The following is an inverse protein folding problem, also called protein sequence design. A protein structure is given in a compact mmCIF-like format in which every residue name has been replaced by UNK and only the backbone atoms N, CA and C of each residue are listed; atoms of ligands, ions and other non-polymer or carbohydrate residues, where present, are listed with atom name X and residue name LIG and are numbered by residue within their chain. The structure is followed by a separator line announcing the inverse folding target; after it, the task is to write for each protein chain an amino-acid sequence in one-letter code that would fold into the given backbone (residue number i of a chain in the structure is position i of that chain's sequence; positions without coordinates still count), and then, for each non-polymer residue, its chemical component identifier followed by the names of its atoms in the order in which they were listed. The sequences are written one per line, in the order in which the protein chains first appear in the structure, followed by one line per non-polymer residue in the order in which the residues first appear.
data_IF_484836208696
#
_entry.id   IF_484836208696
#
_cell.length_a   1.000
_cell.length_b   1.000
_cell.length_c   1.000
_cell.angle_alpha   90.00
_cell.angle_beta   90.00
_cell.angle_gamma   90.00
#
_symmetry.space_group_name_H-M   'P 1'
#
loop_
_entity.id
_entity.type
_entity.pdbx_description
1 polymer ?
#
# COMPACT_ATOMS: atom_id res chain seq x y z
N UNK A 1 -8.93 -1.36 0.15
CA UNK A 1 -7.49 -2.27 -0.42
C UNK A 1 -7.60 -3.43 -0.16
N UNK A 2 -6.74 -4.10 -0.92
CA UNK A 2 -6.99 -5.93 -0.48
C UNK A 2 -5.38 -6.64 -0.81
N UNK A 3 -5.32 -7.09 0.21
CA UNK A 3 -3.72 -7.36 -0.22
C UNK A 3 -3.50 -8.78 0.57
N UNK A 4 -2.94 -10.11 -0.42
CA UNK A 4 -2.93 -10.96 -0.06
C UNK A 4 -1.63 -11.89 0.02
N UNK A 5 -0.82 -12.71 0.43
CA UNK A 5 0.52 -13.38 0.85
C UNK A 5 0.97 -13.41 -0.39
N UNK A 6 0.11 -13.97 -1.70
CA UNK A 6 0.49 -14.56 -2.48
C UNK A 6 -0.73 -14.93 -3.98
N UNK A 7 -0.53 -14.79 -4.93
CA UNK A 7 -1.51 -14.83 -6.16
C UNK A 7 -2.59 -15.44 -6.00
N UNK A 8 -2.46 -16.82 -6.04
CA UNK A 8 -3.39 -17.70 -5.77
C UNK A 8 -4.68 -17.36 -4.54
N UNK A 9 -3.82 -17.01 -3.34
CA UNK A 9 -4.52 -16.79 -2.41
C UNK A 9 -5.84 -15.36 -2.92
N UNK A 10 -4.79 -14.36 -3.14
CA UNK A 10 -5.69 -12.97 -4.04
C UNK A 10 -7.08 -13.27 -4.84
N UNK A 11 -6.83 -14.40 -5.87
CA UNK A 11 -7.72 -14.80 -6.77
C UNK A 11 -8.85 -15.59 -6.06
N UNK A 12 -8.62 -16.02 -5.25
CA UNK A 12 -9.85 -16.62 -4.27
C UNK A 12 -10.33 -15.82 -3.38
N UNK A 13 -9.58 -15.01 -2.85
CA UNK A 13 -10.20 -13.86 -1.86
C UNK A 13 -11.24 -12.79 -2.92
N UNK A 14 -10.56 -12.34 -4.46
CA UNK A 14 -11.24 -11.67 -5.30
C UNK A 14 -12.88 -12.37 -5.58
N UNK A 15 -13.03 -13.41 -5.63
CA UNK A 15 -13.98 -14.38 -5.67
C UNK A 15 -15.27 -14.19 -4.70
N UNK A 16 -14.62 -14.67 -3.46
CA UNK A 16 -15.83 -14.50 -2.10
C UNK A 16 -15.69 -13.46 -2.51
N UNK A 17 -14.81 -12.45 -2.55
CA UNK A 17 -15.50 -10.49 -2.53
C UNK A 17 -16.48 -10.23 -3.20
N UNK A 18 -16.33 -11.25 -4.56
CA UNK A 18 -17.36 -10.54 -5.64
C UNK A 18 -19.02 -11.02 -4.75
N UNK A 19 -18.44 -12.06 -4.36
CA UNK A 19 -20.54 -12.98 -4.64
C UNK A 19 -20.68 -12.01 -3.09
N UNK A 20 -20.11 -11.74 -1.97
CA UNK A 20 -20.35 -10.84 -0.86
C UNK A 20 -19.51 -9.57 -0.34
N UNK A 21 -19.66 -8.81 -0.71
CA UNK A 21 -18.77 -7.68 -0.76
C UNK A 21 -18.74 -7.15 0.80
N UNK A 22 -20.28 -6.81 1.00
CA UNK A 22 -20.69 -6.52 2.62
C UNK A 22 -20.26 -7.02 3.58
N UNK A 23 -19.76 -8.46 3.55
CA UNK A 23 -18.85 -9.35 4.65
C UNK A 23 -17.08 -9.04 4.73
N UNK A 24 -17.08 -8.37 3.68
CA UNK A 24 -15.65 -8.41 4.14
C UNK A 24 -14.88 -8.70 4.64
N UNK A 25 -15.09 -8.34 6.06
CA UNK A 25 -14.03 -8.57 6.94
C UNK A 25 -13.90 -9.71 7.75
N UNK A 26 -15.30 -10.28 7.40
CA UNK A 26 -15.39 -11.66 7.99
C UNK A 26 -14.90 -12.65 7.11
N UNK A 27 -14.93 -12.12 5.26
CA UNK A 27 -14.20 -12.91 4.20
C UNK A 27 -12.91 -13.05 4.73
N UNK A 28 -12.22 -11.94 4.99
CA UNK A 28 -10.70 -11.97 4.88
C UNK A 28 -10.46 -12.27 6.28
N UNK A 29 -10.80 -12.61 7.36
CA UNK A 29 -10.53 -13.07 8.83
C UNK A 29 -10.00 -14.86 8.74
N UNK A 30 -11.43 -15.21 7.97
CA UNK A 30 -10.95 -16.99 7.30
C UNK A 30 -9.96 -17.38 6.40
N UNK A 31 -9.20 -16.29 6.50
CA UNK A 31 -8.05 -16.39 5.20
C UNK A 31 -6.53 -16.59 6.06
N UNK A 32 -7.21 -16.41 7.95
CA UNK A 32 -5.53 -16.71 8.51
C UNK A 32 -5.03 -15.84 8.44
N UNK A 33 -5.15 -14.77 8.51
CA UNK A 33 -3.67 -13.74 8.13
C UNK A 33 -2.88 -13.76 7.18
N UNK A 34 -3.35 -14.48 6.00
CA UNK A 34 -2.74 -14.43 4.55
C UNK A 34 -3.48 -13.46 4.02
N UNK A 35 -5.10 -13.06 3.92
CA UNK A 35 -5.72 -11.51 3.81
C UNK A 35 -5.55 -10.81 4.54
N UNK A 36 -5.17 -9.57 3.84
CA UNK A 36 -5.41 -8.33 4.65
C UNK A 36 -6.27 -7.22 3.76
N UNK A 37 -7.63 -6.35 4.53
CA UNK A 37 -8.41 -5.64 3.64
C UNK A 37 -8.32 -4.18 4.25
N UNK A 38 -8.40 -3.12 3.99
CA UNK A 38 -8.85 -1.96 4.17
C UNK A 38 -10.32 -1.36 3.46
N UNK A 39 -10.70 -0.26 3.73
CA UNK A 39 -11.90 0.31 2.97
C UNK A 39 -10.98 2.15 3.70
N UNK A 40 -11.55 2.44 2.48
CA UNK A 40 -11.07 4.00 2.78
C UNK A 40 -10.43 4.62 1.48
N UNK A 41 -10.74 6.18 1.35
CA UNK A 41 -10.79 6.74 0.46
C UNK A 41 -9.13 7.06 -0.04
N UNK A 42 -9.13 7.14 -0.87
CA UNK A 42 -7.65 6.37 -2.25
C UNK A 42 -7.60 7.96 -3.36
N UNK A 43 -6.34 8.25 -3.76
CA UNK A 43 -6.47 8.98 -4.64
C UNK A 43 -6.34 8.07 -5.91
N UNK A 44 -6.80 7.90 -7.20
CA UNK A 44 -6.15 7.47 -8.55
C UNK A 44 -5.23 6.55 -8.68
N UNK A 45 -4.18 7.52 -8.41
CA UNK A 45 -3.21 7.38 -9.01
C UNK A 45 -2.48 6.02 -7.40
N UNK A 46 -2.77 6.45 -6.77
CA UNK A 46 -2.67 5.04 -5.20
C UNK A 46 -3.37 3.91 -5.74
N UNK A 47 -4.46 3.18 -6.25
CA UNK A 47 -5.32 2.25 -6.86
C UNK A 47 -3.90 1.67 -8.31
N UNK A 48 -3.80 -0.03 -7.37
CA UNK A 48 -3.32 -0.71 -8.30
C UNK A 48 -3.91 -0.63 -9.95
N UNK A 49 -2.74 -0.61 -11.25
CA UNK A 49 -3.31 -0.57 -12.51
C UNK A 49 -4.68 0.38 -12.65
N UNK A 50 -4.06 1.69 -12.20
CA UNK A 50 -5.25 3.09 -12.35
C UNK A 50 -5.54 3.15 -13.62
N UNK A 51 -6.62 2.40 -14.25
CA UNK A 51 -7.16 2.39 -15.78
C UNK A 51 -8.84 3.01 -15.85
N UNK A 52 -9.57 3.74 -16.64
CA UNK A 52 -10.75 4.36 -16.75
C UNK A 52 -11.69 3.27 -16.11
N UNK A 53 -11.72 1.80 -15.87
CA UNK A 53 -12.49 0.94 -15.50
C UNK A 53 -12.62 1.27 -14.04
N UNK A 54 -11.80 1.69 -13.46
CA UNK A 54 -11.82 1.91 -12.10
C UNK A 54 -12.89 3.03 -11.34
N UNK A 55 -13.08 3.91 -12.62
CA UNK A 55 -14.42 4.98 -11.80
C UNK A 55 -15.60 4.53 -11.87
N UNK A 56 -15.63 3.01 -12.43
CA UNK A 56 -17.25 2.74 -11.70
C UNK A 56 -17.19 2.03 -10.63
N UNK A 57 -18.57 2.26 -9.93
CA UNK A 57 -19.02 1.52 -8.92
C UNK A 57 -18.82 -0.01 -9.22
N UNK A 58 -18.78 -0.81 -7.78
CA UNK A 58 -18.48 -2.13 -8.03
C UNK A 58 -17.69 -3.00 -9.43
N UNK A 59 -16.60 -2.22 -8.99
CA UNK A 59 -15.85 -2.91 -9.90
C UNK A 59 -14.42 -3.22 -9.17
N UNK A 60 -13.70 -4.21 -9.74
CA UNK A 60 -12.14 -4.99 -8.85
C UNK A 60 -11.39 -4.25 -10.05
N UNK A 61 -10.18 -3.56 -9.76
CA UNK A 61 -9.15 -3.26 -10.12
C UNK A 61 -8.19 -4.69 -10.93
N UNK A 62 -7.01 -4.27 -11.45
CA UNK A 62 -6.14 -5.55 -11.71
C UNK A 62 -5.38 -5.84 -10.45
N UNK A 63 -5.13 -7.31 -10.94
CA UNK A 63 -4.02 -7.69 -9.47
C UNK A 63 -3.21 -6.95 -9.75
N UNK A 64 -1.88 -6.37 -9.13
CA UNK A 64 -0.78 -6.59 -8.93
C UNK A 64 -0.02 -7.33 -7.74
N UNK A 65 1.46 -7.95 -9.11
CA UNK A 65 2.16 -8.90 -8.14
C UNK A 65 3.29 -7.89 -7.19
N UNK A 66 3.56 -8.02 -5.98
CA UNK A 66 5.32 -7.48 -5.47
C UNK A 66 5.86 -8.22 -6.21
N UNK A 67 7.25 -8.28 -6.84
CA UNK A 67 8.22 -9.15 -7.29
C UNK A 67 9.09 -9.30 -6.17
N UNK A 68 9.22 -8.34 -4.71
CA UNK A 68 10.24 -9.08 -4.11
C UNK A 68 9.61 -10.14 -2.85
N UNK A 69 8.59 -10.59 -2.80
CA UNK A 69 7.69 -11.41 -2.05
C UNK A 69 6.70 -12.01 -2.46
N UNK A 70 6.27 -11.88 -3.58
CA UNK A 70 5.07 -12.43 -4.41
C UNK A 70 4.03 -11.95 -3.68
N UNK A 71 3.74 -11.08 -3.02
CA UNK A 71 2.59 -10.77 -2.65
C UNK A 71 1.74 -10.09 -3.76
N UNK A 72 0.25 -9.94 -3.42
CA UNK A 72 -0.50 -9.97 -4.66
C UNK A 72 -1.56 -8.86 -3.83
N UNK A 73 -1.72 -7.67 -4.62
CA UNK A 73 -2.83 -6.64 -3.49
C UNK A 73 -3.36 -5.87 -5.24
N UNK A 74 -4.89 -5.78 -5.08
CA UNK A 74 -5.93 -5.18 -5.89
C UNK A 74 -6.96 -4.17 -5.02
N UNK A 75 -7.92 -3.68 -5.63
CA UNK A 75 -8.82 -2.64 -5.22
C UNK A 75 -10.71 -3.04 -5.39
N UNK A 76 -11.53 -3.15 -4.42
CA UNK A 76 -12.45 -2.64 -5.02
C UNK A 76 -13.15 -1.15 -4.84
N UNK A 77 -13.86 -0.99 -6.27
CA UNK A 77 -14.43 0.51 -6.15
C UNK A 77 -15.69 0.26 -5.32
N UNK A 78 -15.66 1.01 -4.36
CA UNK A 78 -17.58 1.00 -3.45
C UNK A 78 -17.93 2.38 -4.26
N UNK A 79 -17.66 3.67 -4.31
CA UNK A 79 -18.02 4.53 -4.91
C UNK A 79 -16.43 5.46 -5.36
N UNK A 80 -16.94 5.95 -6.66
CA UNK A 80 -16.16 7.07 -7.35
C UNK A 80 -16.43 8.52 -6.64
N UNK A 81 -15.36 9.02 -6.69
CA UNK A 81 -15.31 11.36 -6.28
C UNK A 81 -14.93 11.23 -7.67
N UNK A 82 -15.65 12.34 -8.28
CA UNK A 82 -15.18 13.09 -9.55
C UNK A 82 -15.34 14.32 -9.32
N UNK A 83 -15.32 15.06 -8.23
CA UNK A 83 -14.91 16.27 -7.71
C UNK A 83 -14.36 16.55 -6.64
N UNK A 84 -13.19 17.33 -6.29
CA UNK A 84 -13.16 18.10 -5.07
C UNK A 84 -13.56 18.53 -4.10
N UNK A 85 -13.94 17.52 -2.69
CA UNK A 85 -14.27 17.51 -1.65
C UNK A 85 -13.90 17.25 -0.21
N UNK A 86 -14.34 17.66 1.02
CA UNK A 86 -13.87 17.69 1.93
C UNK A 86 -13.70 15.83 2.47
N UNK A 87 -12.56 15.13 3.01
CA UNK A 87 -13.01 14.14 3.12
C UNK A 87 -13.52 13.91 4.88
N UNK A 88 -14.59 12.79 4.90
CA UNK A 88 -14.67 12.34 5.84
C UNK A 88 -13.18 12.35 7.32
N UNK A 89 -13.75 12.87 8.77
CA UNK A 89 -12.93 12.41 9.73
C UNK A 89 -12.04 10.94 9.49
N UNK A 90 -12.94 10.37 9.15
CA UNK A 90 -12.42 8.65 8.99
C UNK A 90 -11.73 8.41 7.65
N UNK A 91 -12.34 8.82 6.63
CA UNK A 91 -11.45 8.88 5.19
C UNK A 91 -9.90 9.57 5.09
N UNK A 92 -10.08 11.09 6.22
CA UNK A 92 -8.55 11.30 6.31
C UNK A 92 -7.48 11.02 6.94
N UNK A 93 -8.30 9.98 8.34
CA UNK A 93 -7.48 9.82 9.88
C UNK A 93 -6.41 8.70 9.10
N UNK A 94 -6.37 7.77 8.29
CA UNK A 94 -5.64 6.88 7.90
C UNK A 94 -4.27 7.20 7.25
N UNK A 95 -4.27 8.61 6.35
CA UNK A 95 -3.82 9.23 5.50
C UNK A 95 -3.28 10.16 6.27
N UNK A 96 -3.33 10.90 7.46
CA UNK A 96 -2.77 11.85 8.64
C UNK A 96 -2.12 11.31 9.47
N UNK A 97 -2.57 9.67 9.47
CA UNK A 97 -1.69 8.67 10.74
C UNK A 97 -0.28 8.30 9.74
N UNK A 98 -0.62 8.16 8.24
CA UNK A 98 0.65 8.26 8.11
C UNK A 98 1.68 9.04 7.50
N UNK A 99 1.17 10.13 7.63
CA UNK A 99 2.16 11.66 7.02
C UNK A 99 2.44 11.38 8.15
N UNK A 100 1.94 11.36 9.52
CA UNK A 100 2.49 11.67 11.16
C UNK A 100 3.50 10.32 10.54
N UNK A 101 3.56 9.02 10.80
CA UNK A 101 4.33 8.63 11.00
C UNK A 101 5.84 8.68 10.07
N UNK A 102 5.60 9.35 8.99
CA UNK A 102 6.90 9.58 8.50
C UNK A 102 7.20 11.26 9.04
N UNK A 103 6.90 12.04 9.34
CA UNK A 103 7.76 13.31 10.26
C UNK A 103 8.14 12.45 11.71
N UNK A 104 7.58 11.25 11.97
CA UNK A 104 7.92 10.91 13.39
C UNK A 104 9.18 9.67 12.76
N UNK A 105 9.35 9.13 11.48
CA UNK A 105 10.72 8.28 11.56
C UNK A 105 11.56 9.18 10.61
N UNK A 106 11.82 10.20 10.04
CA UNK A 106 12.34 11.45 9.60
C UNK A 106 13.02 12.22 10.93
N UNK A 107 12.74 12.64 12.01
CA UNK A 107 12.74 12.40 13.42
C UNK A 107 13.73 11.36 14.05
N UNK A 108 13.60 10.52 13.98
CA UNK A 108 14.03 9.31 14.72
C UNK A 108 14.91 9.11 14.27
N UNK A 109 15.18 8.94 12.50
CA UNK A 109 16.67 8.91 11.60
C UNK A 109 17.36 10.03 12.67
N UNK A 110 17.05 11.39 12.00
CA UNK A 110 17.90 12.61 12.40
C UNK A 110 18.54 12.12 14.21
N UNK A 111 17.70 11.92 15.09
CA UNK A 111 18.00 11.55 15.96
C UNK A 111 19.16 10.46 16.27
N UNK A 112 19.20 9.69 15.44
CA UNK A 112 20.12 8.14 15.38
C UNK A 112 21.53 8.69 14.67
N UNK A 113 21.23 9.54 13.48
CA UNK A 113 22.72 10.38 12.86
C UNK A 113 23.14 11.02 13.78
N UNK A 114 22.78 11.75 15.17
CA UNK A 114 23.32 12.62 15.84
C UNK A 114 24.01 12.02 16.98
N UNK A 115 23.10 10.90 17.52
CA UNK A 115 24.02 9.91 18.39
C UNK A 115 25.23 9.43 17.95
N UNK A 116 25.08 8.71 16.52
CA UNK A 116 25.97 7.75 15.67
C UNK A 116 26.76 8.46 14.60
N UNK A 117 27.57 10.00 15.23
CA UNK A 117 27.89 9.92 13.96
C UNK A 117 29.01 9.51 13.16
N UNK A 118 28.65 8.97 11.60
CA UNK A 118 29.31 8.17 10.88
C UNK A 118 30.29 9.07 10.12
N UNK A 119 31.53 8.33 10.05
CA UNK A 119 32.86 9.14 9.76
C UNK A 119 33.09 8.20 8.06
N UNK A 120 33.06 8.62 6.86
CA UNK A 120 33.44 8.20 5.90
C UNK A 120 34.71 7.95 5.61
N UNK A 121 35.67 6.84 5.50
CA UNK A 121 36.84 6.96 4.38
C UNK A 121 36.88 7.07 3.23
N UNK A 122 37.20 8.45 2.99
CA UNK A 122 37.29 8.66 1.47
C UNK A 122 38.21 8.07 0.68
N UNK A 123 39.44 7.78 1.24
CA UNK A 123 40.33 6.94 0.63
C UNK A 123 39.56 5.54 0.02
N UNK A 124 39.31 4.92 0.46
CA UNK A 124 38.55 3.45 0.77
C UNK A 124 37.50 3.76 -0.19
N UNK A 125 36.22 4.85 -0.03
CA UNK A 125 35.00 5.12 -1.09
C UNK A 125 35.54 5.73 -2.20
N UNK A 126 36.64 6.23 -2.49
CA UNK A 126 37.07 6.79 -4.18
C UNK A 126 38.08 5.51 -4.84
N UNK A 127 38.39 4.54 -3.98
CA UNK A 127 39.53 3.53 -4.54
C UNK A 127 37.86 2.12 -5.15
N UNK A 128 36.65 2.44 -4.60
CA UNK A 128 35.78 1.46 -5.23
C UNK A 128 34.84 2.19 -5.96
N UNK A 129 35.13 3.61 -6.11
CA UNK A 129 34.19 4.40 -6.97
C UNK A 129 35.36 3.90 -8.70
N UNK A 130 36.69 3.89 -8.23
CA UNK A 130 37.49 3.83 -9.94
C UNK A 130 37.23 2.36 -10.44
N UNK A 131 36.70 1.37 -9.37
CA UNK A 131 36.46 -0.11 -9.64
C UNK A 131 35.38 -0.22 -10.56
N UNK A 132 34.23 0.80 -10.54
CA UNK A 132 32.88 0.39 -11.30
C UNK A 132 33.36 0.56 -12.75
N UNK A 133 32.62 -0.38 -12.85
CA UNK A 133 32.87 -0.45 -14.49
C UNK A 133 31.76 0.71 -15.33
#
# INVERSE_FOLDING_TARGET
MVTASDPATAEEAKKRLKDNISNWRKITDEFNGKVAADSGRYEITQIPDAHPAITQPATFSSTVINPQDSSAYFAYVIKPYTSPGVRSFEDAKGLVMNDYQNVLEEKWVAELKKKYPVKVDQKVFQGLLSKLP
#
